data_IF_097901604608
#
_entry.id   IF_097901604608
#
_cell.length_a   1.000
_cell.length_b   1.000
_cell.length_c   1.000
_cell.angle_alpha   90.00
_cell.angle_beta   90.00
_cell.angle_gamma   90.00
#
_symmetry.space_group_name_H-M   'P 1'
#
loop_
_entity.id
_entity.type
_entity.pdbx_description
1 polymer ?
#
# COMPACT_ATOMS: atom_id res chain seq x y z
N UNK A 1 -13.07 -12.05 7.81
CA UNK A 1 -13.73 -10.50 7.40
C UNK A 1 -14.69 -10.78 6.44
N UNK A 2 -15.78 -9.84 5.95
CA UNK A 2 -16.61 -9.76 5.23
C UNK A 2 -15.94 -8.86 3.88
N UNK A 3 -16.52 -10.04 2.64
CA UNK A 3 -15.52 -9.47 1.53
C UNK A 3 -15.63 -7.91 0.84
N UNK A 4 -15.14 -6.80 0.70
CA UNK A 4 -15.39 -5.94 0.33
C UNK A 4 -15.97 -5.83 -0.97
N UNK A 5 -17.37 -5.07 -1.30
CA UNK A 5 -17.53 -5.04 -2.47
C UNK A 5 -17.21 -4.13 -3.48
N UNK A 6 -16.87 -4.74 -5.14
CA UNK A 6 -16.47 -3.95 -6.00
C UNK A 6 -16.44 -2.40 -5.82
N UNK A 7 -17.87 -1.66 -5.27
CA UNK A 7 -18.06 -0.45 -5.25
C UNK A 7 -17.25 0.08 -4.03
N UNK A 8 -17.01 -0.70 -3.13
CA UNK A 8 -16.20 -0.36 -1.87
C UNK A 8 -14.64 -0.14 -1.91
N UNK A 9 -14.05 -1.05 -3.20
CA UNK A 9 -13.25 -1.03 -3.37
C UNK A 9 -12.35 -0.20 -4.42
N UNK A 10 -13.10 0.23 -5.03
CA UNK A 10 -13.47 1.55 -6.12
C UNK A 10 -13.35 2.68 -4.83
N UNK A 11 -14.18 3.01 -3.43
CA UNK A 11 -14.24 3.82 -2.78
C UNK A 11 -12.74 4.41 -2.16
N UNK A 12 -12.30 3.00 -1.80
CA UNK A 12 -10.71 2.91 -1.04
C UNK A 12 -9.61 3.51 -2.12
N UNK A 13 -9.93 3.16 -3.40
CA UNK A 13 -9.09 3.41 -4.26
C UNK A 13 -9.07 5.01 -4.15
N UNK A 14 -9.91 5.64 -4.59
CA UNK A 14 -9.86 7.03 -4.53
C UNK A 14 -9.65 7.56 -3.23
N UNK A 15 -10.16 7.08 -1.82
CA UNK A 15 -9.65 7.53 -0.54
C UNK A 15 -7.96 7.84 -0.63
N UNK A 16 -7.38 6.71 -1.04
CA UNK A 16 -5.73 6.49 -1.37
C UNK A 16 -5.38 7.24 -2.31
N UNK A 17 -5.71 7.78 -3.40
CA UNK A 17 -5.23 8.57 -4.46
C UNK A 17 -5.31 10.03 -4.10
N UNK A 18 -6.41 10.04 -2.89
CA UNK A 18 -6.78 11.80 -2.34
C UNK A 18 -5.62 12.09 -1.27
N UNK A 19 -5.16 10.80 -0.72
CA UNK A 19 -4.60 11.31 0.54
C UNK A 19 -3.16 10.84 -0.08
N UNK A 20 -2.43 10.61 -0.84
CA UNK A 20 -1.38 10.87 -1.86
C UNK A 20 -1.20 11.79 -2.37
N UNK A 21 -1.83 12.66 -3.10
CA UNK A 21 -1.82 14.04 -3.41
C UNK A 21 -2.02 14.78 -2.13
N UNK A 22 -2.54 14.84 -1.41
CA UNK A 22 -2.45 15.69 0.47
C UNK A 22 -0.93 15.22 0.62
N UNK A 23 -0.03 14.87 0.66
CA UNK A 23 1.45 14.63 0.82
C UNK A 23 1.17 13.67 1.87
N UNK A 24 0.06 12.76 2.51
CA UNK A 24 0.13 12.11 3.61
C UNK A 24 0.71 10.81 3.37
N UNK A 25 1.69 10.56 2.49
CA UNK A 25 2.50 9.68 2.17
C UNK A 25 2.94 8.31 1.45
N UNK A 26 3.42 7.24 1.05
CA UNK A 26 3.40 6.74 -0.40
C UNK A 26 1.78 5.90 -0.70
N UNK A 27 1.93 5.53 -1.55
CA UNK A 27 0.46 5.00 -1.48
C UNK A 27 0.43 3.51 -1.08
N UNK A 28 1.54 2.59 -0.76
CA UNK A 28 1.82 1.56 0.16
C UNK A 28 1.28 1.72 1.40
N UNK A 29 1.58 2.73 2.21
CA UNK A 29 1.48 3.38 3.72
C UNK A 29 0.35 3.60 3.95
N UNK A 30 -0.42 4.47 3.19
CA UNK A 30 -1.90 4.81 2.52
C UNK A 30 -2.70 3.69 2.54
N UNK A 31 -2.35 2.58 1.78
CA UNK A 31 -3.36 1.39 1.82
C UNK A 31 -3.26 0.67 2.89
N UNK A 32 -1.94 0.53 3.23
CA UNK A 32 -2.04 -0.35 4.67
C UNK A 32 -2.59 0.19 6.08
N UNK A 33 -2.80 1.46 5.94
CA UNK A 33 -3.80 2.02 6.85
C UNK A 33 -5.38 1.54 7.23
N UNK A 34 -5.83 0.76 5.91
CA UNK A 34 -6.88 0.47 5.45
C UNK A 34 -7.24 -1.32 6.10
N UNK A 35 -8.12 -1.76 6.67
CA UNK A 35 -8.43 -3.66 6.83
C UNK A 35 -8.44 -3.79 5.70
N UNK A 36 -7.95 -3.66 4.83
CA UNK A 36 -7.81 -4.65 3.63
C UNK A 36 -7.15 -5.94 3.62
N UNK A 37 -7.73 -7.29 3.30
CA UNK A 37 -7.03 -8.28 2.70
C UNK A 37 -6.14 -8.35 1.28
N UNK A 38 -5.31 -9.90 1.25
CA UNK A 38 -4.15 -9.81 -0.03
C UNK A 38 -5.05 -9.43 -1.06
N UNK A 39 -6.12 -10.02 -1.13
CA UNK A 39 -6.77 -10.11 -2.82
C UNK A 39 -7.69 -8.42 -2.80
N UNK A 40 -7.94 -8.10 -2.23
CA UNK A 40 -8.62 -6.87 -1.19
C UNK A 40 -7.46 -5.88 -2.27
N UNK A 41 -6.29 -5.61 -1.30
CA UNK A 41 -4.83 -4.76 -1.81
C UNK A 41 -4.33 -5.18 -3.00
N UNK A 42 -4.78 -6.41 -3.72
CA UNK A 42 -4.40 -6.44 -5.07
C UNK A 42 -5.49 -5.83 -5.96
N UNK A 43 -6.45 -5.89 -5.80
CA UNK A 43 -7.73 -5.30 -6.71
C UNK A 43 -7.64 -3.73 -6.66
N UNK A 44 -7.57 -3.19 -5.08
CA UNK A 44 -7.21 -1.63 -4.85
C UNK A 44 -6.21 -1.18 -5.63
N UNK A 45 -5.15 -1.97 -5.79
CA UNK A 45 -3.81 -1.05 -6.59
C UNK A 45 -3.90 -1.19 -7.80
N UNK A 46 -4.53 -1.88 -8.43
CA UNK A 46 -4.86 -2.30 -9.90
C UNK A 46 -5.69 -1.32 -10.60
N UNK A 47 -6.99 -0.68 -9.24
CA UNK A 47 -7.42 0.46 -9.55
C UNK A 47 -6.64 2.05 -9.51
N UNK A 48 -5.95 1.74 -8.77
CA UNK A 48 -5.22 3.23 -8.45
C UNK A 48 -4.24 3.31 -10.05
N UNK A 49 -3.75 1.95 -10.24
CA UNK A 49 -2.79 1.86 -11.42
C UNK A 49 -3.42 2.10 -12.43
N UNK A 50 -4.90 2.07 -12.74
CA UNK A 50 -5.31 2.36 -14.10
C UNK A 50 -5.86 3.90 -13.86
N UNK A 51 -5.82 4.40 -12.86
CA UNK A 51 -6.31 5.58 -12.83
C UNK A 51 -4.84 6.77 -12.75
N UNK A 52 -3.99 6.56 -12.34
CA UNK A 52 -2.57 7.01 -11.68
C UNK A 52 -1.19 6.26 -12.75
N UNK A 53 -1.67 5.73 -14.11
CA UNK A 53 -0.35 5.35 -14.31
C UNK A 53 0.61 5.71 -13.93
N UNK A 54 1.03 6.73 -13.90
CA UNK A 54 2.27 7.25 -13.45
C UNK A 54 2.81 7.61 -12.13
N UNK A 55 2.11 6.77 -11.33
CA UNK A 55 2.45 5.53 -9.82
C UNK A 55 3.61 4.71 -10.34
N UNK A 56 3.48 3.86 -11.53
CA UNK A 56 3.77 2.84 -12.31
C UNK A 56 5.32 3.06 -11.39
N UNK A 57 6.01 2.28 -11.06
CA UNK A 57 7.74 1.77 -10.58
C UNK A 57 8.65 2.69 -11.26
N UNK A 58 9.03 3.45 -10.21
CA UNK A 58 10.33 5.00 -10.62
C UNK A 58 10.06 6.05 -9.93
N UNK A 59 10.74 6.63 -9.07
CA UNK A 59 11.14 7.99 -8.66
C UNK A 59 9.91 8.40 -8.21
N UNK A 60 9.82 8.37 -6.96
CA UNK A 60 9.28 10.09 -6.01
C UNK A 60 10.90 9.85 -5.38
N UNK A 61 11.45 10.69 -6.09
CA UNK A 61 12.83 11.68 -5.38
C UNK A 61 11.80 12.66 -4.76
N UNK A 62 11.75 12.72 -3.61
CA UNK A 62 11.69 14.02 -2.95
C UNK A 62 13.12 13.92 -2.13
N UNK A 63 14.30 14.71 -2.56
CA UNK A 63 15.69 14.71 -2.28
C UNK A 63 15.44 15.04 -0.48
N UNK A 64 16.23 13.86 0.23
CA UNK A 64 17.21 14.83 1.01
C UNK A 64 18.12 13.05 1.54
N UNK A 65 19.51 13.13 1.51
CA UNK A 65 20.32 11.93 2.74
C UNK A 65 20.08 10.82 2.29
N UNK A 66 20.94 9.95 1.97
CA UNK A 66 21.83 8.98 1.85
C UNK A 66 21.21 7.95 3.21
N UNK A 67 21.33 6.72 2.58
CA UNK A 67 21.26 5.14 2.58
C UNK A 67 20.60 4.63 2.56
N UNK A 68 20.53 4.15 1.02
CA UNK A 68 19.38 3.10 0.63
C UNK A 68 20.05 1.52 0.70
N UNK A 69 20.09 0.90 1.34
CA UNK A 69 20.12 -0.94 1.56
C UNK A 69 19.70 -1.73 2.51
N UNK A 70 19.45 -1.00 3.54
CA UNK A 70 19.22 -1.91 5.04
C UNK A 70 17.91 -1.91 5.03
N UNK A 71 16.79 -1.32 4.92
CA UNK A 71 15.49 -1.15 5.55
C UNK A 71 14.32 -2.09 4.66
N UNK A 72 14.53 -2.36 3.25
CA UNK A 72 13.56 -3.42 2.92
C UNK A 72 13.77 -4.54 3.45
N UNK A 73 14.96 -5.20 3.94
CA UNK A 73 14.79 -6.68 4.59
C UNK A 73 14.44 -7.01 5.51
N UNK A 74 14.30 -5.68 6.93
CA UNK A 74 13.91 -5.53 7.97
C UNK A 74 11.91 -5.30 8.49
N UNK A 75 11.74 -4.61 6.73
CA UNK A 75 9.97 -4.77 6.79
C UNK A 75 9.15 -5.70 6.56
N UNK A 76 9.85 -6.61 5.67
CA UNK A 76 9.98 -8.25 5.07
C UNK A 76 9.61 -9.03 6.37
N UNK A 77 11.22 -9.24 7.60
CA UNK A 77 10.77 -9.52 8.55
C UNK A 77 9.82 -9.19 9.76
N UNK A 78 9.86 -8.25 10.05
CA UNK A 78 8.69 -7.39 10.80
C UNK A 78 7.08 -7.95 9.97
N UNK A 79 6.95 -8.12 8.77
CA UNK A 79 5.50 -8.30 8.63
C UNK A 79 5.09 -9.96 8.29
N UNK A 80 6.51 -10.85 7.93
CA UNK A 80 6.78 -12.26 8.70
C UNK A 80 6.17 -12.49 10.10
N UNK A 81 7.05 -12.00 11.00
CA UNK A 81 7.53 -11.84 12.51
C UNK A 81 5.31 -11.58 13.08
N UNK A 82 4.88 -10.93 12.91
CA UNK A 82 3.09 -10.90 13.18
C UNK A 82 2.48 -11.55 13.00
N UNK A 83 2.33 -12.07 12.08
CA UNK A 83 1.93 -13.39 11.49
C UNK A 83 2.04 -14.77 11.50
N UNK A 84 3.30 -15.16 11.90
CA UNK A 84 3.96 -16.34 11.83
C UNK A 84 3.62 -17.05 13.37
N UNK A 85 2.38 -16.28 14.22
CA UNK A 85 2.15 -17.11 15.64
C UNK A 85 0.49 -17.63 15.83
N UNK A 86 -0.01 -18.73 14.75
CA UNK A 86 -0.53 -19.21 15.57
C UNK A 86 -1.12 -20.50 14.46
N UNK A 87 -0.35 -21.32 14.87
CA UNK A 87 -0.98 -23.02 14.78
C UNK A 87 0.17 -23.74 15.76
N UNK A 88 -1.57 -23.84 16.47
CA UNK A 88 -1.40 -24.85 17.39
C UNK A 88 -0.25 -25.14 18.37
#
# INVERSE_FOLDING_TARGET
MAALTEAQMRICAYACITRYERGEGNIATIMGSYALDVEQREQVMKIILSKRSDLIAGNVEGSSSTDASNEQEETVKWYTSIFRKKTV
#
